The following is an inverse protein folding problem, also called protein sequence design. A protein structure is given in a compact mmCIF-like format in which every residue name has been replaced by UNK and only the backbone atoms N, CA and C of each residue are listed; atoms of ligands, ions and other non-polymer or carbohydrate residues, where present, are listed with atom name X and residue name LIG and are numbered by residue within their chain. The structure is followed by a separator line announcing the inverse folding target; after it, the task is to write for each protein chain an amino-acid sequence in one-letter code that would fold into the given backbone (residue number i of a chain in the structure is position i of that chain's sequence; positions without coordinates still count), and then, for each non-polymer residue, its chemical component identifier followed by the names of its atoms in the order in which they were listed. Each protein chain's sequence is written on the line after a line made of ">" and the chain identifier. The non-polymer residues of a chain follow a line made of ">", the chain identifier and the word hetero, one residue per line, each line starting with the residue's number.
data_IF_118329242021
#
_entry.id   IF_118329242021
#
_cell.length_a   1.000
_cell.length_b   1.000
_cell.length_c   1.000
_cell.angle_alpha   90.00
_cell.angle_beta   90.00
_cell.angle_gamma   90.00
#
_symmetry.space_group_name_H-M   'P 1'
#
loop_
_entity.id
_entity.type
_entity.pdbx_description
1 polymer ?
#
# COMPACT_ATOMS: atom_id res chain seq x y z
N UNK A 1 63.34 44.73 30.84
CA UNK A 1 64.24 43.77 32.11
C UNK A 1 63.97 44.14 33.33
N UNK A 2 63.91 42.94 34.23
CA UNK A 2 64.32 42.86 35.85
C UNK A 2 63.47 41.91 36.29
N UNK A 3 64.28 41.06 36.54
CA UNK A 3 63.92 40.17 37.60
C UNK A 3 63.64 40.38 39.30
N UNK A 4 62.93 39.62 40.11
CA UNK A 4 63.26 40.15 41.50
C UNK A 4 65.03 39.09 41.85
N UNK A 5 64.84 39.54 43.03
CA UNK A 5 64.25 39.37 44.47
C UNK A 5 64.32 40.56 45.71
N UNK A 6 64.17 39.87 46.98
CA UNK A 6 64.11 39.37 47.97
C UNK A 6 63.77 39.82 49.29
N UNK A 7 63.44 38.84 50.14
CA UNK A 7 63.71 38.39 51.51
C UNK A 7 63.15 39.68 52.70
N UNK A 8 62.98 39.70 53.99
CA UNK A 8 62.13 38.61 54.84
C UNK A 8 62.07 39.87 56.33
N UNK A 9 61.31 39.06 57.58
CA UNK A 9 61.43 37.95 58.20
C UNK A 9 60.09 38.22 59.30
N UNK A 10 59.80 37.01 59.96
CA UNK A 10 59.56 36.83 61.65
C UNK A 10 58.20 36.87 61.97
N UNK A 11 57.81 36.00 62.92
CA UNK A 11 56.23 35.96 63.54
C UNK A 11 56.21 34.96 64.12
N UNK A 12 56.40 34.71 65.44
CA UNK A 12 56.34 33.36 66.29
C UNK A 12 54.78 32.97 66.94
N UNK A 13 54.60 31.51 67.29
CA UNK A 13 53.50 31.33 67.22
C UNK A 13 52.76 31.43 69.00
N UNK A 14 51.42 31.56 68.87
CA UNK A 14 51.17 30.37 69.97
C UNK A 14 49.93 29.50 69.93
N UNK A 15 49.67 28.34 70.05
CA UNK A 15 48.13 27.35 69.75
C UNK A 15 47.59 27.42 71.22
N UNK A 16 46.26 26.93 70.56
CA UNK A 16 45.37 26.77 72.06
C UNK A 16 44.49 26.04 71.60
N UNK A 17 43.98 25.20 72.78
CA UNK A 17 43.23 24.50 72.89
C UNK A 17 42.17 23.42 72.19
N UNK A 18 42.22 22.09 71.95
CA UNK A 18 41.68 21.12 71.44
C UNK A 18 40.17 20.94 72.67
N UNK A 19 39.11 20.47 71.83
CA UNK A 19 37.76 19.99 72.40
C UNK A 19 37.51 18.41 72.06
N UNK A 20 37.62 17.92 72.89
CA UNK A 20 36.98 16.01 72.44
C UNK A 20 35.93 15.56 72.15
N UNK A 21 35.71 14.80 71.38
CA UNK A 21 34.34 13.93 71.31
C UNK A 21 32.92 14.48 70.80
N UNK A 22 32.30 14.20 69.77
CA UNK A 22 31.67 12.40 69.66
C UNK A 22 31.98 12.00 68.33
N UNK A 23 32.55 10.48 68.45
CA UNK A 23 32.79 9.90 67.01
C UNK A 23 31.49 8.78 67.16
N UNK A 24 30.79 9.38 66.17
CA UNK A 24 29.29 8.67 66.02
C UNK A 24 29.22 8.24 64.79
N UNK A 25 29.63 7.19 64.28
CA UNK A 25 29.20 6.66 63.03
C UNK A 25 28.92 7.46 61.73
N UNK A 26 29.44 7.33 60.60
CA UNK A 26 29.16 7.52 59.13
C UNK A 26 28.37 6.00 58.81
N UNK A 27 27.33 6.34 58.33
CA UNK A 27 26.16 5.76 57.07
C UNK A 27 25.87 7.11 56.80
N UNK A 28 26.40 7.83 55.22
CA UNK A 28 25.38 8.63 54.49
C UNK A 28 24.21 7.62 54.19
N UNK A 29 23.41 8.36 54.60
CA UNK A 29 21.72 7.57 53.82
C UNK A 29 22.26 8.11 51.99
N UNK A 30 23.30 7.29 51.85
CA UNK A 30 22.79 7.10 50.66
C UNK A 30 21.33 7.29 49.95
N UNK A 31 20.63 8.46 49.58
CA UNK A 31 19.13 8.40 48.94
C UNK A 31 19.99 8.15 47.38
N UNK A 32 19.49 7.40 46.86
CA UNK A 32 20.61 6.92 45.26
C UNK A 32 19.10 8.09 44.68
N UNK A 33 19.96 9.03 44.43
CA UNK A 33 19.03 9.84 43.19
C UNK A 33 18.61 8.57 42.06
N UNK A 34 17.79 8.01 41.97
CA UNK A 34 17.30 7.09 40.84
C UNK A 34 17.49 7.52 39.64
N UNK A 35 18.44 7.27 38.41
CA UNK A 35 19.08 7.60 37.82
C UNK A 35 17.61 8.03 36.56
N UNK A 36 17.35 8.93 36.06
CA UNK A 36 16.14 9.86 35.71
C UNK A 36 15.78 8.96 34.09
N UNK A 37 15.66 8.10 34.25
CA UNK A 37 16.00 6.68 32.55
C UNK A 37 14.54 6.48 31.45
N UNK A 38 13.87 7.97 31.74
CA UNK A 38 12.75 7.78 31.06
C UNK A 38 12.12 9.14 30.77
N UNK A 39 12.66 9.14 29.20
CA UNK A 39 12.78 10.84 28.52
C UNK A 39 12.23 10.42 27.12
N UNK A 40 12.31 8.96 26.43
CA UNK A 40 11.90 8.78 25.39
C UNK A 40 12.10 7.09 25.38
N UNK A 41 10.91 6.54 24.81
CA UNK A 41 10.83 5.45 24.51
C UNK A 41 9.73 5.30 23.15
N UNK A 42 10.40 4.19 22.73
CA UNK A 42 9.65 3.92 21.28
C UNK A 42 10.07 2.74 21.11
N UNK A 43 9.56 1.68 19.58
CA UNK A 43 9.60 0.84 18.90
C UNK A 43 8.97 1.01 17.84
N UNK A 44 9.98 0.63 16.67
CA UNK A 44 9.57 0.73 14.92
C UNK A 44 9.04 -1.12 15.25
N UNK A 45 7.99 -1.63 14.91
CA UNK A 45 7.75 -2.85 15.31
C UNK A 45 7.29 -3.96 13.71
N UNK A 46 7.26 -3.02 12.64
CA UNK A 46 6.73 -3.77 11.43
C UNK A 46 6.69 -2.89 10.48
N UNK A 47 7.26 -3.26 8.82
CA UNK A 47 6.82 -2.49 7.40
C UNK A 47 6.29 -3.66 7.01
N UNK A 48 5.69 -4.09 6.23
CA UNK A 48 5.19 -4.58 5.49
C UNK A 48 4.06 -4.03 3.95
N UNK A 49 3.36 -4.33 3.46
CA UNK A 49 2.46 -4.04 2.42
C UNK A 49 1.66 -2.64 3.05
N UNK A 50 0.49 -3.51 3.63
CA UNK A 50 -0.60 -2.66 4.29
C UNK A 50 -0.17 -1.29 4.96
N UNK A 51 1.12 -1.60 6.01
CA UNK A 51 1.55 -0.75 6.64
C UNK A 51 2.86 -0.91 7.80
N UNK A 52 2.95 0.58 8.21
CA UNK A 52 4.36 0.57 9.14
C UNK A 52 3.81 0.56 10.46
N UNK A 53 3.70 -0.07 11.62
CA UNK A 53 2.89 -0.02 12.91
C UNK A 53 4.46 -0.09 13.90
N UNK A 54 4.23 0.60 14.88
CA UNK A 54 5.09 0.68 16.03
C UNK A 54 4.31 2.05 16.85
N UNK A 55 5.04 2.35 17.90
CA UNK A 55 4.59 3.45 18.78
C UNK A 55 5.72 4.19 19.49
N UNK A 56 5.48 5.70 20.11
CA UNK A 56 6.55 6.17 20.70
C UNK A 56 5.70 7.33 22.23
N UNK A 57 6.74 7.11 23.16
CA UNK A 57 6.22 7.34 24.45
C UNK A 57 6.99 9.09 24.83
N UNK A 58 6.75 9.38 25.39
CA UNK A 58 7.64 10.43 26.46
C UNK A 58 6.73 10.25 27.80
N UNK A 59 7.30 9.69 28.84
CA UNK A 59 7.58 9.58 30.41
C UNK A 59 7.84 11.11 30.61
N UNK A 60 8.47 11.93 30.79
CA UNK A 60 8.52 13.08 31.00
C UNK A 60 7.10 14.01 30.26
N UNK A 61 6.81 13.95 29.48
CA UNK A 61 5.07 14.47 29.42
C UNK A 61 4.46 13.58 28.60
N UNK A 62 3.56 12.65 29.47
CA UNK A 62 2.78 11.51 29.31
C UNK A 62 1.75 12.12 28.70
N UNK A 63 1.05 13.33 28.94
CA UNK A 63 -0.57 14.20 27.79
C UNK A 63 0.41 14.91 26.55
N UNK A 64 1.41 14.65 25.91
CA UNK A 64 1.83 15.17 24.95
C UNK A 64 2.42 14.38 23.74
N UNK A 65 1.21 13.93 22.68
CA UNK A 65 1.74 13.04 21.88
C UNK A 65 2.77 12.94 21.01
N UNK A 66 3.62 12.22 21.16
CA UNK A 66 4.55 11.76 19.94
C UNK A 66 4.95 12.19 18.87
N UNK A 67 5.55 13.11 18.01
CA UNK A 67 5.75 12.74 16.83
C UNK A 67 6.64 12.03 15.59
N UNK A 68 6.51 11.11 14.65
CA UNK A 68 7.37 9.91 14.57
C UNK A 68 7.50 11.05 12.75
N UNK A 69 8.27 11.36 12.46
CA UNK A 69 9.05 10.99 11.06
C UNK A 69 9.04 10.16 10.55
N UNK A 70 8.65 9.66 9.29
CA UNK A 70 9.00 8.46 8.29
C UNK A 70 9.61 8.71 7.34
N UNK A 71 10.54 8.01 6.50
CA UNK A 71 11.48 8.61 5.48
C UNK A 71 11.97 6.72 5.03
N UNK A 72 11.44 7.14 3.61
CA UNK A 72 12.33 6.15 2.78
C UNK A 72 13.90 6.56 2.51
N UNK A 73 14.84 6.02 2.63
CA UNK A 73 15.93 5.87 2.62
C UNK A 73 17.11 4.78 1.60
N UNK A 74 17.44 5.99 0.62
CA UNK A 74 18.09 5.01 -0.29
C UNK A 74 19.96 5.52 0.05
N UNK A 75 20.66 4.86 -0.62
CA UNK A 75 22.13 5.15 -0.91
C UNK A 75 22.14 6.89 -0.91
N UNK A 76 21.68 7.50 -1.74
CA UNK A 76 21.74 8.78 -2.36
C UNK A 76 20.70 9.93 -2.29
N UNK A 77 19.36 9.06 -1.59
CA UNK A 77 18.05 10.33 -0.95
C UNK A 77 17.34 9.87 0.47
N UNK A 78 17.24 10.86 1.28
CA UNK A 78 16.59 10.32 2.24
C UNK A 78 15.08 11.00 1.98
N UNK A 79 14.15 10.36 1.69
CA UNK A 79 12.82 11.41 1.15
C UNK A 79 11.56 11.03 2.49
N UNK A 80 11.39 12.58 2.99
CA UNK A 80 10.17 11.97 3.93
C UNK A 80 8.83 11.57 3.09
N UNK A 81 8.34 10.52 4.00
CA UNK A 81 7.02 9.74 3.56
C UNK A 81 5.68 10.78 4.04
N UNK A 82 5.74 10.99 5.37
CA UNK A 82 4.91 11.71 6.46
C UNK A 82 5.43 11.58 7.55
N UNK A 83 4.69 13.03 8.33
CA UNK A 83 5.34 12.88 9.54
C UNK A 83 3.43 12.46 10.50
N UNK A 84 3.69 11.06 11.25
CA UNK A 84 2.62 10.60 11.67
C UNK A 84 2.12 10.96 13.70
N UNK A 85 1.31 10.50 14.19
CA UNK A 85 1.28 11.79 15.54
C UNK A 85 0.91 10.26 16.27
N UNK A 86 1.63 9.75 17.31
CA UNK A 86 1.32 8.72 18.14
C UNK A 86 0.63 8.90 19.22
N UNK A 87 -0.92 8.29 19.04
CA UNK A 87 -2.25 8.49 19.50
C UNK A 87 -3.05 7.14 19.09
N UNK A 88 -3.03 6.24 18.83
CA UNK A 88 -3.14 4.96 18.75
C UNK A 88 -3.73 4.46 20.22
N UNK A 89 -4.32 4.04 20.89
CA UNK A 89 -4.76 3.25 21.62
C UNK A 89 -4.30 1.92 21.94
N UNK A 90 -3.19 1.52 22.71
CA UNK A 90 -2.80 0.10 23.15
C UNK A 90 -2.79 -0.26 24.04
N UNK A 91 -3.34 -1.33 24.30
CA UNK A 91 -3.84 -2.00 25.70
C UNK A 91 -2.17 -2.88 26.38
N UNK A 92 -1.91 -3.16 25.60
CA UNK A 92 -0.30 -3.54 25.83
C UNK A 92 0.40 -2.66 26.45
N UNK A 93 0.14 -1.50 25.76
CA UNK A 93 1.13 0.15 26.46
C UNK A 93 0.70 0.23 27.78
N UNK A 94 -0.49 0.38 27.86
CA UNK A 94 -1.51 0.96 29.30
C UNK A 94 -1.23 -0.06 30.21
N UNK A 95 -0.79 -1.43 29.73
CA UNK A 95 -0.78 -2.80 30.82
C UNK A 95 0.74 -2.24 31.30
N UNK A 96 1.54 -2.10 30.15
CA UNK A 96 2.86 -1.87 30.97
C UNK A 96 3.31 -0.34 31.28
N UNK A 97 2.11 -0.16 32.09
CA UNK A 97 1.94 1.44 32.69
C UNK A 97 2.11 3.05 32.26
N UNK A 98 2.22 2.82 30.45
CA UNK A 98 2.48 4.00 29.56
C UNK A 98 1.10 4.77 29.38
N UNK A 99 1.38 5.87 30.88
CA UNK A 99 0.58 6.83 30.44
C UNK A 99 -1.17 6.14 30.25
N UNK A 100 -1.69 6.85 29.14
CA UNK A 100 -3.34 6.29 29.06
C UNK A 100 -3.38 5.71 27.47
N UNK A 101 -2.35 4.71 27.71
CA UNK A 101 -1.82 3.53 26.35
C UNK A 101 -1.62 4.40 25.04
N UNK A 102 -2.59 5.46 24.84
CA UNK A 102 -2.45 6.34 23.22
C UNK A 102 -1.36 6.84 22.76
N UNK A 103 -0.40 5.78 22.34
CA UNK A 103 1.02 5.85 22.10
C UNK A 103 1.53 4.66 20.65
N UNK A 104 0.56 4.34 20.51
CA UNK A 104 0.66 3.91 18.74
C UNK A 104 0.53 4.57 17.90
N UNK A 105 1.59 4.17 16.67
CA UNK A 105 1.15 5.11 15.75
C UNK A 105 0.96 4.02 14.22
N UNK A 106 0.37 4.16 13.42
CA UNK A 106 0.35 3.60 11.83
C UNK A 106 0.36 3.95 10.82
N UNK A 107 1.38 4.09 10.07
CA UNK A 107 0.92 4.87 8.41
C UNK A 107 0.75 3.70 7.39
N UNK A 108 0.48 4.50 6.41
CA UNK A 108 -0.12 3.27 4.86
C UNK A 108 1.08 3.69 3.72
N UNK A 109 1.66 3.00 3.33
CA UNK A 109 3.18 3.44 2.34
C UNK A 109 2.24 3.86 1.42
N UNK A 110 3.03 4.92 0.74
CA UNK A 110 2.83 5.20 -0.98
C UNK A 110 3.03 4.40 -1.98
N UNK A 111 2.12 4.15 -3.07
CA UNK A 111 2.62 3.80 -4.31
C UNK A 111 4.36 3.42 -4.08
N UNK A 112 4.95 4.33 -4.23
CA UNK A 112 6.41 4.69 -4.66
C UNK A 112 7.55 3.98 -3.89
N UNK A 113 6.78 2.69 -2.97
CA UNK A 113 7.80 2.35 -1.67
C UNK A 113 7.39 1.27 -1.86
N UNK A 114 5.48 0.62 -2.43
CA UNK A 114 5.27 0.01 -2.24
C UNK A 114 5.41 -1.28 -3.38
N UNK A 115 7.11 -1.39 -3.75
CA UNK A 115 7.40 -2.00 -5.13
C UNK A 115 8.56 -2.56 -4.68
N UNK A 116 8.87 -3.85 -5.59
CA UNK A 116 10.13 -5.06 -5.70
C UNK A 116 11.37 -4.44 -5.41
N UNK A 117 11.78 -2.78 -5.69
CA UNK A 117 13.38 -3.27 -4.75
C UNK A 117 13.43 -2.65 -3.68
N UNK A 118 14.15 -3.18 -2.61
CA UNK A 118 15.01 -3.15 -1.49
C UNK A 118 14.93 -0.84 -1.24
N UNK A 119 13.59 -0.98 0.01
CA UNK A 119 13.32 0.12 0.65
C UNK A 119 14.61 0.10 2.01
N UNK A 120 13.99 1.28 2.29
CA UNK A 120 15.18 0.87 4.06
C UNK A 120 14.32 2.05 4.72
N UNK A 121 13.13 1.69 5.51
CA UNK A 121 11.98 2.53 6.52
C UNK A 121 12.77 2.88 7.70
N UNK A 122 12.85 4.11 7.42
CA UNK A 122 13.55 4.74 9.24
C UNK A 122 12.75 5.91 9.48
N UNK A 123 12.38 5.38 10.93
CA UNK A 123 11.01 6.15 11.79
C UNK A 123 11.98 6.91 12.90
N UNK A 124 11.94 8.24 12.64
CA UNK A 124 12.47 9.31 13.74
C UNK A 124 11.54 9.77 14.57
N UNK A 125 12.19 10.32 15.93
CA UNK A 125 11.16 11.58 16.64
C UNK A 125 11.49 12.48 15.43
N UNK A 126 9.89 13.18 15.54
CA UNK A 126 9.80 14.39 14.85
C UNK A 126 10.86 15.61 14.86
N UNK A 127 11.62 15.40 13.34
CA UNK A 127 12.54 17.07 13.23
C UNK A 127 13.64 16.39 13.70
N UNK A 128 14.21 15.39 14.15
CA UNK A 128 15.57 14.69 14.54
C UNK A 128 16.24 13.68 13.97
N UNK A 129 17.49 13.45 13.93
CA UNK A 129 18.30 12.41 13.75
C UNK A 129 17.82 10.83 14.32
N UNK A 130 17.33 11.08 15.71
CA UNK A 130 17.25 9.77 16.27
C UNK A 130 16.23 8.95 15.91
N UNK A 131 16.40 7.90 15.50
CA UNK A 131 15.69 6.56 15.03
C UNK A 131 14.54 5.75 16.47
N UNK A 132 13.44 5.18 15.79
CA UNK A 132 12.84 4.55 17.16
C UNK A 132 13.67 3.16 17.27
N UNK A 133 13.51 2.68 17.97
CA UNK A 133 13.96 1.12 18.74
C UNK A 133 13.42 0.08 17.33
N UNK A 134 14.75 -0.70 17.24
CA UNK A 134 14.05 -1.50 15.75
C UNK A 134 13.91 -0.77 14.55
N UNK A 135 14.39 0.67 14.23
CA UNK A 135 14.74 1.39 13.29
C UNK A 135 15.86 1.30 12.95
N UNK A 136 16.28 1.43 11.50
CA UNK A 136 16.03 1.09 10.03
C UNK A 136 15.36 -0.29 10.05
N UNK A 137 14.25 -0.52 9.19
CA UNK A 137 13.88 -1.99 8.68
C UNK A 137 14.03 -1.59 7.44
N UNK A 138 14.91 -2.81 6.45
CA UNK A 138 15.32 -2.94 5.20
C UNK A 138 14.08 -3.88 5.08
N UNK A 139 13.74 -4.16 3.55
CA UNK A 139 12.62 -5.04 3.69
C UNK A 139 12.62 -4.66 1.92
N UNK A 140 12.09 -5.32 1.11
CA UNK A 140 11.02 -5.51 -0.51
C UNK A 140 9.77 -5.51 0.09
N UNK A 141 8.97 -4.67 -0.59
CA UNK A 141 7.56 -4.47 -0.40
C UNK A 141 7.09 -5.04 -1.90
N UNK A 142 7.06 -6.32 -2.68
CA UNK A 142 6.44 -6.52 -3.98
C UNK A 142 5.07 -6.44 -3.25
N UNK A 143 3.94 -5.44 -3.39
CA UNK A 143 2.51 -5.72 -3.31
C UNK A 143 2.28 -5.84 -4.47
N UNK A 144 3.04 -5.07 -5.72
CA UNK A 144 2.65 -5.66 -7.01
C UNK A 144 3.15 -7.03 -7.69
N UNK A 145 2.43 -7.91 -7.83
CA UNK A 145 1.42 -8.84 -8.10
C UNK A 145 1.10 -9.98 -7.41
N UNK A 146 0.54 -8.87 -6.15
CA UNK A 146 -0.06 -9.68 -5.39
C UNK A 146 -1.56 -9.85 -5.93
N UNK A 147 -2.45 -10.56 -5.59
CA UNK A 147 -3.79 -10.13 -6.21
C UNK A 147 -5.24 -9.47 -5.03
N UNK A 148 -5.94 -9.01 -5.37
CA UNK A 148 -6.86 -8.94 -4.42
C UNK A 148 -7.47 -10.39 -3.72
N UNK A 149 -7.88 -9.91 -2.98
CA UNK A 149 -8.44 -11.14 -2.10
C UNK A 149 -10.10 -11.45 -2.75
N UNK A 150 -10.66 -12.58 -2.23
CA UNK A 150 -12.16 -13.07 -3.09
C UNK A 150 -13.13 -11.98 -2.65
N UNK A 151 -12.92 -11.19 -1.34
CA UNK A 151 -14.13 -10.51 -1.07
C UNK A 151 -14.56 -10.92 0.17
N UNK A 152 -14.57 -12.67 0.32
CA UNK A 152 -15.73 -13.49 1.40
C UNK A 152 -15.12 -13.47 2.75
N UNK A 153 -15.96 -12.54 3.72
CA UNK A 153 -15.99 -12.50 4.89
C UNK A 153 -17.03 -13.53 5.80
N UNK A 154 -17.84 -14.45 5.31
CA UNK A 154 -18.35 -15.44 6.38
C UNK A 154 -17.44 -16.59 5.85
N UNK A 155 -18.57 -17.72 6.40
CA UNK A 155 -18.08 -19.58 6.33
C UNK A 155 -19.51 -20.03 6.15
N UNK A 156 -19.15 -21.02 5.52
CA UNK A 156 -19.93 -22.35 4.92
C UNK A 156 -20.11 -23.71 5.67
N UNK A 157 -21.05 -24.42 5.61
CA UNK A 157 -20.47 -26.00 5.61
C UNK A 157 -21.57 -26.53 4.52
N UNK A 158 -21.77 -27.73 4.67
CA UNK A 158 -22.58 -28.78 3.61
C UNK A 158 -23.95 -28.12 4.09
N UNK A 159 -24.66 -27.37 4.73
CA UNK A 159 -25.81 -26.98 4.89
C UNK A 159 -26.20 -25.94 5.24
N UNK A 160 -25.45 -24.84 5.40
CA UNK A 160 -25.64 -23.32 5.56
C UNK A 160 -24.41 -22.12 5.37
N UNK A 161 -24.64 -21.25 4.71
CA UNK A 161 -23.75 -19.86 4.19
C UNK A 161 -23.73 -19.04 5.15
N UNK A 162 -22.50 -18.12 4.89
CA UNK A 162 -23.15 -16.70 5.65
C UNK A 162 -22.55 -16.80 7.23
N UNK A 163 -21.70 -17.60 7.54
CA UNK A 163 -21.74 -18.02 9.58
C UNK A 163 -20.44 -17.49 9.65
N UNK A 164 -20.03 -16.97 10.65
CA UNK A 164 -19.18 -17.04 11.59
C UNK A 164 -17.95 -17.89 11.29
N UNK A 165 -16.72 -17.07 11.54
CA UNK A 165 -15.25 -17.77 10.99
C UNK A 165 -14.16 -17.66 12.12
N UNK A 166 -13.37 -19.18 12.32
CA UNK A 166 -13.29 -20.03 12.03
C UNK A 166 -14.29 -21.01 12.30
N UNK A 167 -14.76 -22.21 11.51
CA UNK A 167 -15.75 -23.05 11.90
C UNK A 167 -14.41 -24.25 12.14
N UNK A 168 -14.67 -25.34 13.10
CA UNK A 168 -13.91 -26.23 13.72
C UNK A 168 -13.90 -27.58 12.53
N UNK A 169 -15.73 -27.66 11.91
CA UNK A 169 -15.54 -29.15 11.13
C UNK A 169 -15.37 -28.52 9.83
N UNK A 170 -14.92 -27.24 9.58
CA UNK A 170 -14.78 -26.58 7.76
C UNK A 170 -14.12 -26.11 8.42
N UNK A 171 -12.27 -25.88 8.46
CA UNK A 171 -11.67 -25.21 9.06
C UNK A 171 -10.88 -24.64 7.85
N UNK A 172 -10.34 -23.76 7.59
CA UNK A 172 -9.15 -23.00 6.53
C UNK A 172 -10.29 -22.66 5.37
N UNK A 173 -11.29 -21.77 5.32
CA UNK A 173 -11.63 -21.37 4.82
C UNK A 173 -11.41 -19.87 4.11
N UNK A 174 -11.82 -19.64 3.10
CA UNK A 174 -11.10 -18.30 2.63
C UNK A 174 -10.92 -17.38 3.91
N UNK A 175 -12.68 -17.03 4.28
CA UNK A 175 -12.62 -15.87 5.61
C UNK A 175 -12.12 -16.40 6.81
N UNK A 176 -11.33 -16.72 7.03
CA UNK A 176 -10.17 -17.44 8.06
C UNK A 176 -9.20 -16.58 7.97
N UNK A 177 -8.66 -16.51 6.59
CA UNK A 177 -7.31 -15.82 6.13
C UNK A 177 -7.31 -14.59 5.22
N UNK A 178 -6.33 -14.28 4.85
CA UNK A 178 -5.73 -13.32 3.79
C UNK A 178 -6.81 -11.39 4.19
N UNK A 179 -6.65 -10.77 3.50
CA UNK A 179 -7.02 -9.24 3.58
C UNK A 179 -8.48 -9.20 3.81
N UNK A 180 -9.23 -10.20 3.02
CA UNK A 180 -11.02 -10.09 3.68
C UNK A 180 -11.52 -10.62 5.11
N UNK A 181 -10.31 -11.30 5.61
CA UNK A 181 -10.42 -11.91 7.29
C UNK A 181 -9.74 -10.22 7.62
N UNK A 182 -8.52 -9.77 7.26
CA UNK A 182 -8.03 -8.56 8.24
C UNK A 182 -9.23 -6.85 8.13
N UNK A 183 -9.91 -7.28 7.58
CA UNK A 183 -10.94 -6.10 6.43
C UNK A 183 -11.94 -6.48 7.67
N UNK A 184 -12.27 -7.71 7.74
CA UNK A 184 -13.90 -7.91 8.86
C UNK A 184 -13.22 -7.99 9.87
N UNK A 185 -11.87 -8.21 10.51
CA UNK A 185 -11.56 -8.09 12.13
C UNK A 185 -11.30 -6.22 12.58
N UNK A 186 -11.26 -5.48 11.29
CA UNK A 186 -11.09 -4.16 11.55
C UNK A 186 -9.92 -3.95 12.03
N UNK A 187 -8.62 -4.92 11.18
CA UNK A 187 -7.26 -5.02 11.32
C UNK A 187 -6.61 -4.62 9.99
N UNK A 188 -7.23 -4.15 8.99
CA UNK A 188 -6.68 -3.75 8.18
C UNK A 188 -7.11 -2.24 7.66
N UNK A 189 -5.57 -1.78 6.79
CA UNK A 189 -5.74 -0.43 7.46
C UNK A 189 -5.86 -0.06 5.39
N UNK A 190 -7.11 0.71 4.56
CA UNK A 190 -6.51 0.82 3.08
C UNK A 190 -6.31 3.03 3.05
N UNK A 191 -5.64 2.73 1.93
CA UNK A 191 -5.55 4.22 1.16
C UNK A 191 -6.94 4.40 0.89
N UNK A 192 -7.66 4.45 -0.13
CA UNK A 192 -8.80 4.42 -0.33
C UNK A 192 -9.96 3.61 0.36
N UNK A 193 -11.30 3.34 -0.81
CA UNK A 193 -12.51 2.48 -0.56
C UNK A 193 -12.38 1.39 -0.93
N UNK A 194 -12.93 0.16 -0.46
CA UNK A 194 -13.53 -0.76 -1.32
C UNK A 194 -14.31 -2.24 -0.33
N UNK A 195 -14.90 -2.64 -0.75
CA UNK A 195 -15.90 -4.09 -0.12
C UNK A 195 -14.25 -5.25 0.53
N UNK A 196 -14.76 -5.39 1.56
CA UNK A 196 -13.90 -6.49 2.27
C UNK A 196 -12.20 -6.16 1.80
N UNK A 197 -11.52 -7.23 1.13
CA UNK A 197 -10.39 -6.73 1.51
C UNK A 197 -9.46 -5.66 0.02
N UNK A 198 -10.61 -5.38 -1.03
CA UNK A 198 -10.37 -4.27 -1.81
C UNK A 198 -9.48 -2.61 -1.68
N UNK A 199 -9.10 -2.29 -2.14
CA UNK A 199 -8.78 -0.87 -1.69
C UNK A 199 -8.48 -0.07 -3.08
N UNK A 200 -8.82 0.97 -3.38
CA UNK A 200 -9.11 1.79 -4.52
C UNK A 200 -9.55 2.75 -4.12
N UNK A 201 -8.56 3.57 -5.48
CA UNK A 201 -8.61 5.46 -4.99
C UNK A 201 -8.92 5.56 -6.35
N UNK A 202 -9.84 6.65 -6.69
CA UNK A 202 -9.85 7.45 -7.87
C UNK A 202 -8.61 8.19 -8.19
N UNK A 203 -8.39 8.29 -9.85
CA UNK A 203 -7.13 9.02 -9.96
C UNK A 203 -7.74 9.78 -11.51
N UNK A 204 -7.47 11.28 -11.16
CA UNK A 204 -7.92 12.17 -12.03
C UNK A 204 -7.27 12.13 -13.68
N UNK A 205 -8.02 12.42 -14.67
CA UNK A 205 -7.08 12.77 -16.22
C UNK A 205 -5.42 13.44 -15.81
N UNK A 206 -5.53 14.33 -15.22
CA UNK A 206 -4.22 14.43 -15.03
C UNK A 206 -3.21 13.50 -13.73
N UNK A 207 -3.48 12.75 -13.70
CA UNK A 207 -3.01 11.55 -12.61
C UNK A 207 -2.92 12.27 -11.13
N UNK A 208 -3.74 13.50 -10.38
CA UNK A 208 -3.73 13.70 -9.47
C UNK A 208 -4.66 12.40 -8.58
N UNK A 209 -4.49 12.14 -7.39
CA UNK A 209 -5.70 11.24 -6.70
C UNK A 209 -7.03 12.21 -5.99
N UNK A 210 -8.32 11.50 -6.24
CA UNK A 210 -8.95 12.34 -6.02
C UNK A 210 -10.14 11.27 -4.77
N UNK A 211 -10.96 12.21 -4.05
CA UNK A 211 -12.09 12.07 -3.28
C UNK A 211 -13.13 10.67 -4.20
N UNK A 212 -13.48 9.97 -3.29
CA UNK A 212 -14.43 9.00 -4.00
C UNK A 212 -15.62 9.54 -4.56
N UNK A 213 -16.16 10.47 -4.10
CA UNK A 213 -17.46 11.33 -4.55
C UNK A 213 -16.87 11.77 -5.81
N UNK A 214 -16.02 11.78 -6.56
CA UNK A 214 -15.71 12.87 -7.76
C UNK A 214 -16.29 11.77 -8.93
N UNK A 215 -17.00 12.60 -9.65
CA UNK A 215 -17.41 11.88 -11.17
C UNK A 215 -16.47 11.66 -11.93
N UNK A 216 -17.12 10.71 -13.14
CA UNK A 216 -16.04 10.08 -14.19
C UNK A 216 -16.66 11.16 -15.28
N UNK A 217 -14.99 11.77 -15.92
CA UNK A 217 -15.19 12.98 -16.68
C UNK A 217 -14.11 13.08 -17.56
N UNK A 218 -14.28 14.33 -18.47
CA UNK A 218 -12.62 14.46 -19.53
C UNK A 218 -11.92 15.68 -18.75
N UNK A 219 -12.21 16.43 -18.21
CA UNK A 219 -11.98 17.87 -17.75
C UNK A 219 -11.01 17.38 -16.63
N UNK A 220 -9.17 17.93 -16.59
CA UNK A 220 -8.26 17.67 -16.01
C UNK A 220 -8.21 16.88 -14.56
N UNK A 221 -9.55 17.33 -13.50
CA UNK A 221 -9.61 17.12 -12.35
C UNK A 221 -10.83 15.88 -12.03
N UNK A 222 -11.70 15.80 -13.43
CA UNK A 222 -12.40 14.57 -13.10
C UNK A 222 -11.66 13.46 -13.28
N UNK A 223 -12.03 12.26 -12.65
CA UNK A 223 -11.99 10.65 -12.65
C UNK A 223 -11.85 10.31 -14.02
N UNK A 224 -10.96 9.47 -13.99
CA UNK A 224 -10.57 8.75 -15.23
C UNK A 224 -10.21 7.88 -15.13
N UNK A 225 -8.98 7.55 -13.76
CA UNK A 225 -8.61 5.93 -13.62
C UNK A 225 -8.87 5.33 -12.55
N UNK A 226 -8.68 4.39 -11.75
CA UNK A 226 -8.68 3.46 -10.58
C UNK A 226 -7.50 3.40 -10.64
N UNK A 227 -7.02 3.68 -9.70
CA UNK A 227 -5.76 2.88 -8.49
C UNK A 227 -5.93 1.58 -7.76
N UNK A 228 -5.55 0.81 -8.11
CA UNK A 228 -5.14 -0.66 -7.18
C UNK A 228 -4.17 -0.03 -6.01
N UNK A 229 -4.83 0.05 -4.48
CA UNK A 229 -3.51 0.85 -3.81
C UNK A 229 -3.06 -1.19 -3.45
N UNK A 230 -3.50 -1.63 -3.31
CA UNK A 230 -2.85 -3.17 -2.84
C UNK A 230 -1.78 -3.97 -3.93
N UNK A 231 -2.51 -3.98 -5.11
CA UNK A 231 -1.91 -4.40 -6.63
C UNK A 231 -0.59 -3.23 -7.19
N UNK A 232 -1.28 -2.51 -6.47
CA UNK A 232 -0.24 -0.99 -7.15
C UNK A 232 -0.74 -0.50 -8.41
N UNK A 233 -1.84 -1.01 -9.32
CA UNK A 233 -2.10 -1.32 -10.75
C UNK A 233 -2.85 -0.22 -10.77
N UNK A 234 -2.55 0.60 -12.08
CA UNK A 234 -3.69 1.57 -12.32
C UNK A 234 -4.29 1.07 -13.49
N UNK A 235 -5.37 1.36 -13.17
CA UNK A 235 -6.60 1.07 -14.08
C UNK A 235 -7.06 1.99 -14.83
N UNK A 236 -7.82 1.77 -16.15
CA UNK A 236 -8.62 2.51 -17.07
C UNK A 236 -9.87 2.25 -16.48
N UNK A 237 -10.24 3.84 -16.89
CA UNK A 237 -12.33 3.80 -16.54
C UNK A 237 -12.65 3.94 -17.74
N UNK A 238 -14.27 3.47 -18.02
CA UNK A 238 -14.34 3.43 -19.44
C UNK A 238 -15.33 4.54 -19.32
N UNK A 239 -15.93 4.90 -20.53
CA UNK A 239 -16.52 6.39 -20.81
C UNK A 239 -17.99 5.50 -21.82
N UNK A 240 -18.98 6.18 -21.88
CA UNK A 240 -20.08 6.16 -22.78
C UNK A 240 -20.20 7.69 -23.39
N UNK A 241 -19.17 8.58 -24.04
CA UNK A 241 -19.48 9.68 -24.63
C UNK A 241 -18.41 9.26 -26.31
N UNK A 242 -18.56 8.06 -26.99
CA UNK A 242 -18.23 8.11 -28.42
C UNK A 242 -16.85 8.02 -28.47
N UNK A 243 -15.91 8.78 -27.10
CA UNK A 243 -14.33 8.76 -27.15
C UNK A 243 -13.91 7.66 -27.56
N UNK A 244 -12.46 7.74 -27.40
CA UNK A 244 -11.47 6.35 -27.18
C UNK A 244 -11.93 5.45 -26.46
N UNK A 245 -12.56 5.80 -24.88
CA UNK A 245 -12.25 4.88 -24.01
C UNK A 245 -14.28 4.64 -24.10
N UNK A 246 -14.62 4.89 -25.23
CA UNK A 246 -16.06 3.59 -24.83
C UNK A 246 -16.64 2.44 -24.60
N UNK A 247 -17.00 2.44 -23.85
CA UNK A 247 -17.68 0.90 -23.00
C UNK A 247 -18.15 0.04 -24.21
N UNK A 248 -19.25 0.55 -25.41
CA UNK A 248 -19.65 0.05 -26.58
C UNK A 248 -18.57 -0.26 -27.45
N UNK A 249 -17.31 0.04 -27.31
CA UNK A 249 -16.36 -0.08 -28.41
C UNK A 249 -16.03 -1.75 -28.48
N UNK A 250 -15.48 -2.28 -29.45
CA UNK A 250 -15.02 -3.45 -29.89
C UNK A 250 -13.69 -3.67 -30.14
N UNK A 251 -13.11 -4.58 -30.49
CA UNK A 251 -11.64 -4.31 -30.54
C UNK A 251 -10.88 -6.18 -30.94
N UNK A 252 -10.47 -5.98 -31.89
CA UNK A 252 -10.05 -7.06 -32.71
C UNK A 252 -8.46 -7.50 -32.08
N UNK A 253 -8.02 -8.87 -31.86
CA UNK A 253 -6.77 -9.12 -31.34
C UNK A 253 -6.02 -9.14 -32.98
N UNK A 254 -4.98 -8.02 -32.53
CA UNK A 254 -3.61 -7.83 -33.05
C UNK A 254 -2.13 -7.04 -32.14
N UNK A 255 -1.78 -8.35 -32.68
CA UNK A 255 -0.06 -8.19 -32.26
C UNK A 255 0.97 -8.43 -32.85
N UNK A 256 1.40 -7.62 -33.67
CA UNK A 256 2.64 -8.01 -34.92
C UNK A 256 4.23 -8.31 -34.02
N UNK A 257 4.37 -8.51 -33.10
CA UNK A 257 5.12 -8.51 -32.35
C UNK A 257 5.78 -10.00 -32.10
N UNK A 258 6.43 -10.93 -32.95
CA UNK A 258 6.50 -11.95 -32.46
C UNK A 258 7.33 -12.69 -31.22
N UNK A 259 7.93 -11.87 -30.77
CA UNK A 259 8.65 -12.64 -29.28
C UNK A 259 7.60 -12.48 -28.30
N UNK A 260 6.25 -12.20 -28.28
CA UNK A 260 5.29 -12.33 -27.44
C UNK A 260 3.87 -12.37 -27.82
N UNK A 261 3.30 -12.56 -29.44
CA UNK A 261 2.33 -12.87 -29.83
C UNK A 261 1.62 -14.46 -30.19
N UNK A 262 2.59 -15.24 -28.65
CA UNK A 262 2.28 -16.87 -28.85
C UNK A 262 2.18 -17.26 -30.17
N UNK A 263 2.89 -16.67 -31.25
CA UNK A 263 2.49 -17.43 -33.09
C UNK A 263 1.26 -17.24 -33.37
N UNK A 264 0.34 -15.82 -33.22
CA UNK A 264 -0.65 -15.57 -33.09
C UNK A 264 -0.71 -14.07 -33.38
N UNK A 265 -0.44 -13.34 -34.39
CA UNK A 265 -0.63 -12.13 -35.18
C UNK A 265 -1.99 -11.42 -34.58
N UNK A 266 -3.14 -12.40 -34.85
CA UNK A 266 -4.18 -12.11 -34.97
C UNK A 266 -4.36 -10.72 -36.50
N UNK A 267 -5.79 -10.35 -36.15
CA UNK A 267 -6.48 -9.46 -37.38
C UNK A 267 -6.26 -7.80 -36.98
N UNK A 268 -6.29 -7.00 -38.05
CA UNK A 268 -5.97 -5.58 -37.83
C UNK A 268 -6.90 -5.11 -38.91
N UNK A 269 -7.98 -3.88 -37.55
CA UNK A 269 -8.66 -3.53 -37.46
C UNK A 269 -10.38 -3.61 -38.07
N UNK A 270 -10.77 -4.97 -37.20
CA UNK A 270 -11.41 -6.30 -37.06
C UNK A 270 -12.57 -6.02 -36.28
N UNK A 271 -12.52 -4.99 -35.92
CA UNK A 271 -13.71 -4.65 -34.47
C UNK A 271 -14.14 -3.55 -34.98
N UNK A 272 -15.47 -2.77 -33.77
CA UNK A 272 -16.26 -1.89 -34.10
C UNK A 272 -16.20 -0.51 -32.90
N UNK A 273 -15.16 0.52 -32.92
CA UNK A 273 -14.81 1.08 -32.12
C UNK A 273 -14.78 2.90 -32.09
N UNK A 274 -14.79 3.53 -31.67
CA UNK A 274 -15.15 4.87 -31.82
C UNK A 274 -13.48 5.82 -31.30
N UNK A 275 -13.41 7.08 -31.47
CA UNK A 275 -12.11 7.83 -30.98
C UNK A 275 -11.20 7.93 -32.45
N UNK A 276 -11.55 7.49 -33.89
CA UNK A 276 -10.82 7.84 -35.02
C UNK A 276 -9.48 7.15 -35.15
N UNK A 277 -9.65 5.69 -34.53
CA UNK A 277 -8.57 4.73 -34.77
C UNK A 277 -8.71 3.41 -35.12
N UNK A 278 -8.20 2.52 -35.80
CA UNK A 278 -8.22 1.31 -36.04
C UNK A 278 -8.65 0.47 -34.93
N UNK A 279 -9.40 -0.44 -34.84
CA UNK A 279 -10.29 -1.33 -34.10
C UNK A 279 -9.21 -2.19 -33.83
N UNK A 280 -8.01 -2.40 -33.26
CA UNK A 280 -7.37 -3.29 -32.92
C UNK A 280 -6.83 -2.86 -31.31
N UNK A 281 -6.45 -3.96 -30.71
CA UNK A 281 -5.98 -4.06 -29.52
C UNK A 281 -4.18 -2.94 -29.13
N UNK A 282 -3.58 -3.38 -30.56
CA UNK A 282 -2.15 -2.59 -30.73
C UNK A 282 -2.66 -0.98 -31.12
N UNK A 283 -3.23 -0.67 -31.61
CA UNK A 283 -3.82 0.92 -32.42
C UNK A 283 -4.62 1.26 -30.84
N UNK A 284 -5.34 0.71 -30.56
CA UNK A 284 -5.95 1.41 -29.15
C UNK A 284 -5.00 1.64 -27.98
N UNK A 285 -4.34 0.15 -27.83
CA UNK A 285 -2.93 0.65 -27.03
C UNK A 285 -2.45 1.88 -27.00
N UNK A 286 -1.41 2.16 -28.08
CA UNK A 286 -0.90 3.56 -28.61
C UNK A 286 -1.84 4.43 -28.40
N UNK A 287 -3.27 4.58 -28.70
CA UNK A 287 -3.97 5.58 -28.74
C UNK A 287 -4.13 6.23 -27.13
N UNK A 288 -4.60 5.22 -26.62
CA UNK A 288 -4.48 5.74 -24.87
C UNK A 288 -2.89 6.27 -24.33
N UNK A 289 -1.95 5.52 -24.99
CA UNK A 289 -0.64 6.29 -24.72
C UNK A 289 -0.59 7.55 -25.33
N UNK A 290 -0.63 8.03 -26.07
CA UNK A 290 -0.63 9.35 -26.96
C UNK A 290 -1.38 10.04 -26.20
N UNK A 291 -2.62 10.04 -25.58
CA UNK A 291 -3.47 10.66 -24.75
C UNK A 291 -3.06 11.37 -23.27
N UNK A 292 -1.65 10.31 -22.75
CA UNK A 292 -1.48 10.75 -21.88
C UNK A 292 -2.48 10.20 -20.83
N UNK A 293 -3.20 9.32 -20.69
CA UNK A 293 -4.73 9.35 -19.45
C UNK A 293 -4.39 8.56 -18.36
N UNK A 294 -4.58 9.85 -17.63
CA UNK A 294 -4.00 10.11 -16.03
C UNK A 294 -2.78 10.43 -15.80
N UNK A 295 -2.12 11.35 -16.36
CA UNK A 295 -0.67 11.35 -16.60
C UNK A 295 0.39 10.39 -17.02
N UNK A 296 -0.12 9.15 -17.71
CA UNK A 296 0.63 8.10 -17.96
C UNK A 296 0.49 7.67 -19.62
N UNK A 297 1.79 6.84 -19.62
CA UNK A 297 2.07 6.67 -21.20
C UNK A 297 2.73 5.34 -21.34
N UNK A 298 1.92 4.95 -20.51
CA UNK A 298 3.24 2.88 -20.33
C UNK A 298 1.69 2.33 -20.26
N UNK A 299 0.45 2.20 -20.73
CA UNK A 299 -0.68 1.56 -20.56
C UNK A 299 -0.40 0.20 -21.43
N UNK A 300 -0.94 -0.80 -21.13
CA UNK A 300 -0.60 -2.26 -21.74
C UNK A 300 -2.16 -2.94 -21.66
N UNK A 301 -1.80 -4.17 -22.24
CA UNK A 301 -3.33 -5.13 -22.07
C UNK A 301 -2.85 -5.68 -20.63
N UNK A 302 -3.93 -5.95 -19.61
CA UNK A 302 -3.98 -6.61 -18.61
C UNK A 302 -3.24 -7.88 -18.54
N UNK A 303 -2.60 -8.86 -17.91
CA UNK A 303 -2.36 -10.04 -17.92
C UNK A 303 -3.91 -10.76 -17.23
N UNK A 304 -4.05 -11.93 -17.50
CA UNK A 304 -5.03 -12.79 -16.78
C UNK A 304 -5.56 -13.07 -15.23
N UNK A 305 -3.86 -13.15 -14.66
CA UNK A 305 -4.63 -12.44 -13.38
C UNK A 305 -4.40 -11.06 -12.84
N UNK A 306 -4.11 -10.38 -13.83
CA UNK A 306 -4.50 -8.88 -13.09
C UNK A 306 -5.87 -8.85 -13.67
N UNK A 307 -6.37 -9.02 -14.41
CA UNK A 307 -7.92 -9.06 -14.70
C UNK A 307 -8.64 -9.98 -13.73
N UNK A 308 -8.37 -11.09 -13.25
CA UNK A 308 -9.30 -11.79 -12.43
C UNK A 308 -9.45 -11.31 -10.86
N UNK A 309 -8.02 -10.39 -10.57
CA UNK A 309 -7.82 -9.16 -9.21
C UNK A 309 -9.24 -8.53 -9.19
N UNK A 310 -9.86 -7.83 -10.09
CA UNK A 310 -10.84 -7.00 -10.10
C UNK A 310 -12.21 -7.69 -9.69
N UNK A 311 -12.25 -9.29 -9.83
CA UNK A 311 -13.39 -9.50 -9.08
C UNK A 311 -13.45 -9.76 -7.95
N UNK A 312 -14.69 -9.19 -6.96
CA UNK A 312 -15.68 -9.08 -5.81
C UNK A 312 -16.30 -10.25 -6.11
N UNK A 313 -16.10 -11.59 -5.31
CA UNK A 313 -16.92 -12.83 -5.87
C UNK A 313 -18.04 -12.76 -4.74
N UNK A 314 -18.26 -11.49 -4.01
CA UNK A 314 -19.53 -11.83 -3.19
C UNK A 314 -20.75 -10.70 -3.95
N UNK A 315 -20.51 -10.35 -5.01
CA UNK A 315 -21.37 -9.56 -5.62
C UNK A 315 -21.61 -10.02 -7.05
N UNK A 316 -22.48 -9.41 -7.83
CA UNK A 316 -23.13 -9.39 -9.12
C UNK A 316 -22.97 -7.91 -9.87
N UNK A 317 -22.24 -7.61 -10.71
CA UNK A 317 -21.56 -8.06 -10.95
C UNK A 317 -20.12 -8.00 -10.22
N UNK A 318 -19.25 -8.87 -10.62
CA UNK A 318 -18.00 -9.58 -9.70
C UNK A 318 -17.58 -8.04 -9.93
N UNK A 319 -17.07 -7.28 -10.83
CA UNK A 319 -16.65 -6.32 -10.92
C UNK A 319 -16.93 -4.86 -9.91
N UNK A 320 -16.37 -4.54 -9.45
CA UNK A 320 -17.14 -3.21 -8.35
C UNK A 320 -17.63 -1.89 -9.19
N UNK A 321 -18.92 -2.01 -9.49
CA UNK A 321 -19.23 -0.97 -10.28
C UNK A 321 -18.83 0.67 -9.86
N UNK A 322 -18.74 1.16 -8.37
CA UNK A 322 -18.19 1.86 -8.03
C UNK A 322 -17.14 2.49 -8.20
N UNK A 323 -16.07 1.49 -8.96
CA UNK A 323 -15.04 1.49 -9.32
C UNK A 323 -14.58 1.30 -10.32
N UNK A 324 -15.41 0.53 -11.22
CA UNK A 324 -15.34 -0.25 -12.66
C UNK A 324 -17.35 0.37 -13.13
N UNK A 325 -17.38 1.66 -13.39
CA UNK A 325 -18.40 1.64 -14.05
C UNK A 325 -18.28 1.47 -15.90
N UNK A 326 -19.41 1.46 -16.47
CA UNK A 326 -19.59 1.38 -17.83
C UNK A 326 -18.45 -0.29 -18.16
N UNK A 327 -19.30 -0.62 -17.31
CA UNK A 327 -18.15 -2.66 -17.82
C UNK A 327 -19.94 -3.48 -18.55
N UNK A 328 -19.36 -3.06 -19.55
CA UNK A 328 -20.89 -4.08 -20.05
C UNK A 328 -20.48 -5.80 -19.71
N UNK A 329 -21.88 -6.32 -19.98
CA UNK A 329 -21.55 -8.12 -19.54
C UNK A 329 -20.53 -8.45 -20.79
N UNK A 330 -19.75 -8.64 -21.33
CA UNK A 330 -18.80 -9.40 -22.50
C UNK A 330 -17.44 -9.29 -21.71
N UNK A 331 -17.00 -9.82 -22.58
CA UNK A 331 -15.42 -10.90 -22.21
C UNK A 331 -14.55 -9.79 -22.73
N UNK A 332 -14.06 -9.40 -21.90
CA UNK A 332 -12.50 -8.43 -21.37
C UNK A 332 -11.20 -9.64 -21.81
N UNK A 333 -10.32 -9.72 -22.60
CA UNK A 333 -9.07 -10.42 -22.89
C UNK A 333 -7.90 -9.47 -22.53
N UNK A 334 -7.42 -10.73 -22.17
CA UNK A 334 -5.87 -10.39 -21.52
C UNK A 334 -4.80 -10.33 -22.74
N UNK A 335 -3.46 -10.14 -22.42
CA UNK A 335 -2.50 -10.48 -23.20
C UNK A 335 -1.48 -11.38 -22.97
N UNK A 336 -2.30 -12.44 -21.92
CA UNK A 336 -1.67 -13.83 -21.66
C UNK A 336 -2.48 -15.14 -22.48
N UNK A 337 -1.62 -15.33 -23.62
CA UNK A 337 -1.98 -16.41 -25.06
C UNK A 337 -2.22 -17.69 -24.24
N UNK A 338 -3.68 -18.15 -24.84
CA UNK A 338 -3.94 -19.74 -23.82
C UNK A 338 -2.78 -20.57 -24.95
N UNK A 339 -3.36 -21.92 -24.34
CA UNK A 339 -3.24 -23.34 -25.01
C UNK A 339 -3.46 -23.05 -26.35
N UNK A 340 -2.01 -23.66 -27.56
CA UNK A 340 -2.73 -24.26 -28.73
C UNK A 340 -3.36 -25.99 -28.78
N UNK A 341 -4.49 -25.59 -28.75
CA UNK A 341 -5.39 -26.73 -29.08
C UNK A 341 -5.12 -26.80 -30.56
N UNK A 342 -4.67 -28.64 -30.74
CA UNK A 342 -4.23 -29.15 -31.76
C UNK A 342 -6.18 -29.17 -32.40
N UNK A 343 -6.28 -27.97 -33.45
CA UNK A 343 -7.33 -28.30 -34.33
C UNK A 343 -8.28 -27.48 -34.27
N UNK A 344 -7.94 -26.40 -33.48
CA UNK A 344 -8.34 -24.60 -33.64
C UNK A 344 -8.00 -24.02 -34.56
N UNK A 345 -8.39 -23.33 -35.58
CA UNK A 345 -7.80 -22.58 -36.63
C UNK A 345 -7.24 -21.46 -35.99
N UNK A 346 -7.20 -21.29 -34.66
CA UNK A 346 -7.39 -19.70 -33.90
C UNK A 346 -6.73 -20.66 -32.46
N UNK A 347 -5.63 -19.36 -31.46
CA UNK A 347 -5.20 -19.54 -30.46
C UNK A 347 -6.06 -19.57 -29.19
N UNK A 348 -5.50 -20.08 -27.82
CA UNK A 348 -6.69 -19.47 -27.03
C UNK A 348 -6.35 -18.09 -26.87
N UNK A 349 -7.10 -17.18 -26.31
CA UNK A 349 -6.90 -16.09 -25.41
C UNK A 349 -7.68 -16.07 -24.20
N UNK A 350 -7.09 -16.05 -22.97
CA UNK A 350 -7.28 -15.74 -21.57
C UNK A 350 -7.55 -14.32 -21.11
N UNK A 351 -9.49 -14.58 -21.22
CA UNK A 351 -10.07 -13.31 -20.70
C UNK A 351 -11.42 -13.64 -19.59
N UNK A 352 -11.56 -12.66 -19.04
CA UNK A 352 -12.96 -12.79 -17.45
C UNK A 352 -14.12 -12.31 -17.95
N UNK A 353 -15.22 -12.51 -17.68
CA UNK A 353 -16.64 -12.11 -17.94
C UNK A 353 -16.79 -10.82 -16.83
N UNK A 354 -16.78 -10.19 -16.74
CA UNK A 354 -16.97 -9.55 -15.33
C UNK A 354 -18.43 -9.09 -14.69
N UNK A 355 -19.11 -10.01 -14.92
CA UNK A 355 -20.40 -10.26 -14.21
C UNK A 355 -20.15 -10.92 -12.83
N UNK A 356 -19.47 -12.26 -13.26
CA UNK A 356 -19.31 -13.61 -12.56
C UNK A 356 -17.73 -13.88 -12.18
N UNK A 357 -16.58 -13.19 -12.90
CA UNK A 357 -15.12 -13.40 -12.52
C UNK A 357 -14.91 -14.23 -13.14
N UNK A 358 -15.68 -15.37 -14.37
CA UNK A 358 -15.51 -16.34 -14.65
C UNK A 358 -14.48 -16.19 -15.56
N UNK A 359 -13.75 -16.94 -16.24
CA UNK A 359 -12.01 -17.29 -16.85
C UNK A 359 -12.16 -18.15 -17.50
N UNK A 360 -11.84 -17.94 -18.80
CA UNK A 360 -12.13 -18.75 -20.13
C UNK A 360 -10.44 -18.56 -20.94
N UNK A 361 -10.21 -19.42 -21.65
CA UNK A 361 -8.90 -19.28 -22.04
C UNK A 361 -8.98 -19.49 -24.24
N UNK A 362 -10.24 -19.77 -24.53
CA UNK A 362 -10.68 -20.04 -25.93
C UNK A 362 -11.51 -18.59 -26.93
N UNK A 363 -11.17 -17.51 -26.53
CA UNK A 363 -11.92 -16.21 -26.60
C UNK A 363 -11.37 -16.20 -28.10
N UNK A 364 -11.25 -16.56 -29.33
CA UNK A 364 -10.67 -16.72 -30.59
C UNK A 364 -11.07 -16.02 -31.36
N UNK A 365 -10.83 -14.66 -31.92
CA UNK A 365 -11.77 -13.93 -32.04
C UNK A 365 -12.78 -13.92 -33.51
N UNK A 366 -14.02 -13.59 -33.59
CA UNK A 366 -15.33 -13.73 -34.57
C UNK A 366 -15.86 -11.77 -34.53
N UNK A 367 -16.12 -11.84 -32.87
CA UNK A 367 -17.07 -10.96 -32.81
C UNK A 367 -16.50 -9.53 -32.44
N UNK A 368 -14.70 -9.19 -32.28
CA UNK A 368 -14.56 -8.20 -31.51
C UNK A 368 -14.57 -8.57 -30.07
N UNK A 369 -13.45 -8.33 -29.02
CA UNK A 369 -13.78 -8.31 -27.46
C UNK A 369 -13.50 -6.39 -26.87
N UNK A 370 -13.79 -6.71 -25.40
CA UNK A 370 -13.79 -5.61 -24.71
C UNK A 370 -12.17 -5.85 -24.16
N UNK A 371 -11.76 -4.57 -23.77
CA UNK A 371 -10.43 -4.33 -23.43
C UNK A 371 -10.88 -3.28 -22.91
N UNK A 372 -9.72 -3.58 -21.34
CA UNK A 372 -9.57 -2.05 -20.21
C UNK A 372 -8.00 -2.65 -19.95
N UNK A 373 -7.74 -1.02 -20.44
CA UNK A 373 -5.96 -1.00 -20.35
C UNK A 373 -5.49 -1.26 -18.42
N UNK A 374 -4.23 -1.58 -18.41
CA UNK A 374 -3.46 -1.25 -16.80
C UNK A 374 -2.51 -0.92 -17.44
N UNK A 375 -1.91 -0.61 -16.62
CA UNK A 375 -0.32 0.02 -16.28
C UNK A 375 0.38 -0.09 -14.80
N UNK A 376 1.48 -0.16 -14.20
CA UNK A 376 2.01 -1.17 -13.41
C UNK A 376 2.94 -2.76 -14.03
N UNK A 377 3.40 -2.99 -13.06
CA UNK A 377 4.07 -4.07 -12.68
C UNK A 377 5.38 -3.53 -14.18
#
# INVERSE_FOLDING_TARGET
>A
MTQTPTQTDGGFMPATKISPSLLTLLLPLLLVAQPVHAIMESKLETVTCDAVKGWAWNSASPSTRVKVDIYDVTATKTTLLATVTAQTLRSDLLAAGKGDGKYGFTYVLPPSVRNALTHKISARYKGTVFELTGSPITTTLPCYGKLNDTGWQKCSTNTGNGLACPLTDYPRQDADYGRDKAASSGQLLKVGAGSAGFDYTKIANDGTALAPTVALGSGAKAWACTQDNLTGLLWEVKTTDGGLRDANSTYSWYNPNTANNGGFVGIQDNGNCTGGIACDTLSYVQAVNASKLCGKSDWRLPRVEELISLSDYTRAPAINPVYFPNTPPYWYVSSTIGPVDSGKARKGLWGIYPTSGFVADDLADLDGKKIRLVRGN
#
